data_IF_585311065734
#
_entry.id   IF_585311065734
#
_cell.length_a   1.000
_cell.length_b   1.000
_cell.length_c   1.000
_cell.angle_alpha   90.00
_cell.angle_beta   90.00
_cell.angle_gamma   90.00
#
_symmetry.space_group_name_H-M   'P 1'
#
loop_
_entity.id
_entity.type
_entity.pdbx_description
1 polymer ?
#
# COMPACT_ATOMS: atom_id res chain seq x y z
N UNK A 1 -6.42 -0.56 3.24
CA UNK A 1 -5.80 -1.97 2.79
C UNK A 1 -7.04 -2.44 2.32
N UNK A 2 -7.70 -3.30 3.20
CA UNK A 2 -8.65 -4.49 2.59
C UNK A 2 -9.34 -3.76 2.01
N UNK A 3 -10.27 -2.50 1.72
CA UNK A 3 -11.03 -1.96 0.70
C UNK A 3 -10.21 -1.93 -0.63
N UNK A 4 -9.04 -1.46 -0.64
CA UNK A 4 -8.01 -1.90 -1.87
C UNK A 4 -7.78 -3.18 -2.66
N UNK A 5 -7.48 -4.55 -2.11
CA UNK A 5 -7.98 -5.59 -2.33
C UNK A 5 -9.17 -6.00 -2.97
N UNK A 6 -10.65 -6.15 -1.89
CA UNK A 6 -11.34 -6.12 -2.24
C UNK A 6 -11.69 -5.47 -3.86
N UNK A 7 -11.44 -4.16 -3.96
CA UNK A 7 -12.00 -3.20 -4.90
C UNK A 7 -11.03 -3.94 -6.41
N UNK A 8 -9.70 -4.16 -6.31
CA UNK A 8 -8.58 -4.59 -7.26
C UNK A 8 -9.69 -5.88 -7.94
N UNK A 9 -10.24 -6.70 -6.85
CA UNK A 9 -10.82 -8.38 -7.25
C UNK A 9 -11.90 -7.74 -8.21
N UNK A 10 -12.75 -7.14 -7.53
CA UNK A 10 -14.07 -6.57 -8.56
C UNK A 10 -13.60 -6.05 -10.11
N UNK A 11 -12.69 -4.97 -9.50
CA UNK A 11 -12.31 -4.29 -10.90
C UNK A 11 -11.23 -5.54 -12.15
N UNK A 12 -10.98 -6.50 -11.47
CA UNK A 12 -9.80 -7.17 -12.57
C UNK A 12 -10.96 -8.82 -12.91
N UNK A 13 -11.96 -8.92 -12.05
CA UNK A 13 -13.20 -9.45 -12.75
C UNK A 13 -13.97 -9.12 -13.55
N UNK A 14 -13.82 -7.75 -13.70
CA UNK A 14 -15.02 -6.95 -14.75
C UNK A 14 -14.19 -6.86 -16.00
N UNK A 15 -13.14 -7.29 -16.60
CA UNK A 15 -12.48 -7.14 -17.75
C UNK A 15 -13.13 -8.42 -18.44
N UNK A 16 -13.28 -7.88 -19.89
CA UNK A 16 -14.11 -9.09 -20.94
C UNK A 16 -12.94 -9.83 -21.52
N UNK A 17 -11.65 -9.55 -21.51
CA UNK A 17 -10.62 -10.17 -21.56
C UNK A 17 -10.04 -10.36 -20.36
N UNK A 18 -9.77 -11.41 -19.79
CA UNK A 18 -9.43 -12.01 -18.64
C UNK A 18 -7.63 -11.31 -18.13
N UNK A 19 -8.06 -10.51 -16.83
CA UNK A 19 -6.91 -9.09 -16.52
C UNK A 19 -5.32 -10.60 -16.51
N UNK A 20 -4.54 -10.11 -16.95
CA UNK A 20 -3.24 -10.66 -16.16
C UNK A 20 -1.98 -10.51 -15.44
N UNK A 21 -2.28 -11.20 -14.15
CA UNK A 21 -1.49 -10.60 -13.63
C UNK A 21 0.21 -10.26 -13.63
N UNK A 22 0.53 -11.14 -14.49
CA UNK A 22 2.21 -11.09 -14.76
C UNK A 22 2.08 -9.92 -15.85
N UNK A 23 0.92 -9.85 -16.94
CA UNK A 23 1.28 -9.11 -18.19
C UNK A 23 0.57 -7.58 -17.81
N UNK A 24 -0.77 -7.61 -16.99
CA UNK A 24 -1.02 -6.03 -16.81
C UNK A 24 -0.78 -5.46 -15.39
N UNK A 25 -0.38 -4.03 -15.17
CA UNK A 25 0.03 -3.34 -14.03
C UNK A 25 -1.31 -3.63 -13.68
N UNK A 26 -1.58 -2.62 -12.29
CA UNK A 26 -2.23 -2.44 -11.57
C UNK A 26 -2.72 -1.56 -11.59
N UNK A 27 -2.17 -0.32 -11.98
CA UNK A 27 -2.91 1.01 -12.98
C UNK A 27 -3.20 0.72 -14.18
N UNK A 28 -3.28 0.05 -14.87
CA UNK A 28 -4.43 -0.89 -16.32
C UNK A 28 -5.86 -0.77 -15.01
N UNK A 29 -5.95 -0.91 -14.17
CA UNK A 29 -7.55 -1.23 -13.95
C UNK A 29 -7.89 0.14 -13.48
N UNK A 30 -6.93 1.15 -13.59
CA UNK A 30 -7.88 2.81 -13.72
C UNK A 30 -7.66 3.35 -14.91
N UNK A 31 -7.63 2.84 -15.77
CA UNK A 31 -7.26 3.58 -17.09
C UNK A 31 -8.84 3.50 -17.47
N UNK A 32 -9.09 4.72 -17.67
CA UNK A 32 -10.38 5.37 -18.27
C UNK A 32 -10.77 4.54 -20.04
N UNK A 33 -10.14 4.44 -20.52
CA UNK A 33 -9.91 4.03 -22.31
C UNK A 33 -9.63 2.92 -22.21
N UNK A 34 -10.88 2.31 -22.87
CA UNK A 34 -9.99 1.33 -24.12
C UNK A 34 -9.24 1.23 -24.93
N UNK A 35 -8.49 1.13 -25.13
CA UNK A 35 -6.78 1.38 -25.60
C UNK A 35 -5.87 0.09 -25.89
N UNK A 36 -5.39 -0.07 -27.23
CA UNK A 36 -4.09 -0.70 -27.05
C UNK A 36 -2.97 0.12 -26.63
N UNK A 37 -2.08 -0.28 -25.56
CA UNK A 37 -1.32 0.68 -25.24
C UNK A 37 0.05 -0.40 -25.67
N UNK A 38 0.74 0.34 -26.57
CA UNK A 38 2.35 -0.17 -26.89
C UNK A 38 3.36 0.23 -26.46
N UNK A 39 3.63 0.87 -25.50
CA UNK A 39 4.49 0.62 -24.36
C UNK A 39 4.32 0.80 -22.96
N UNK A 40 5.14 -0.06 -21.98
CA UNK A 40 6.29 -0.54 -22.09
C UNK A 40 6.28 -1.85 -22.89
N UNK A 41 5.01 -2.41 -23.04
CA UNK A 41 5.25 -4.05 -23.17
C UNK A 41 3.51 -3.56 -24.03
N UNK A 42 3.26 -3.88 -25.35
CA UNK A 42 2.14 -3.54 -25.77
C UNK A 42 1.40 -4.86 -24.98
N UNK A 43 -0.20 -4.15 -24.83
CA UNK A 43 -1.33 -4.33 -24.25
C UNK A 43 -2.26 -4.21 -24.75
N UNK A 44 -3.80 -4.90 -24.76
CA UNK A 44 -4.83 -4.00 -24.84
C UNK A 44 -5.96 -3.53 -22.92
N UNK A 45 -5.74 -2.55 -23.23
CA UNK A 45 -6.39 -2.13 -21.98
C UNK A 45 -7.54 -1.96 -21.96
N UNK A 46 -8.75 -2.13 -20.95
CA UNK A 46 -10.24 -1.68 -21.15
C UNK A 46 -10.78 -2.17 -19.60
N UNK A 47 -10.57 -1.12 -19.13
CA UNK A 47 -11.16 -1.38 -17.23
C UNK A 47 -12.62 -1.11 -17.08
N UNK A 48 -13.63 -1.40 -17.35
CA UNK A 48 -14.85 -1.07 -17.04
C UNK A 48 -15.27 -0.76 -15.53
N UNK A 49 -14.77 -0.93 -14.23
CA UNK A 49 -14.88 -0.26 -13.31
C UNK A 49 -13.63 0.39 -12.98
N UNK A 50 -12.99 0.98 -13.94
CA UNK A 50 -11.62 2.05 -13.23
C UNK A 50 -12.24 3.31 -12.98
N UNK A 51 -13.73 3.78 -12.62
CA UNK A 51 -13.97 4.72 -11.95
C UNK A 51 -14.20 4.21 -10.19
N UNK A 52 -14.34 2.78 -9.87
CA UNK A 52 -14.56 2.42 -8.80
C UNK A 52 -12.95 2.01 -8.22
N UNK A 53 -12.07 1.67 -9.19
CA UNK A 53 -10.56 1.73 -8.90
C UNK A 53 -10.23 2.96 -8.29
N UNK A 54 -10.39 3.79 -9.34
CA UNK A 54 -9.45 5.00 -8.59
C UNK A 54 -9.89 5.70 -7.11
N UNK A 55 -11.59 5.52 -6.87
CA UNK A 55 -11.72 5.97 -5.97
C UNK A 55 -11.47 5.23 -4.37
N UNK A 56 -10.73 3.91 -5.30
CA UNK A 56 -10.47 3.21 -4.15
C UNK A 56 -8.64 3.24 -3.98
N UNK A 57 -7.69 3.83 -4.88
CA UNK A 57 -6.42 4.35 -4.91
C UNK A 57 -6.62 5.67 -4.16
N UNK A 58 -7.50 6.76 -4.17
CA UNK A 58 -7.97 7.94 -3.52
C UNK A 58 -8.37 7.68 -2.17
N UNK A 59 -9.23 6.79 -1.83
CA UNK A 59 -9.34 6.24 -0.73
C UNK A 59 -8.45 5.76 0.28
N UNK A 60 -7.85 4.60 -0.55
CA UNK A 60 -6.40 3.79 0.06
C UNK A 60 -5.43 4.79 0.53
N UNK A 61 -4.88 6.13 -0.26
CA UNK A 61 -4.19 7.22 -0.02
C UNK A 61 -4.38 8.38 0.92
N UNK A 62 -5.63 8.64 1.40
CA UNK A 62 -6.16 9.12 2.38
C UNK A 62 -6.05 8.19 3.99
N UNK A 63 -6.39 6.72 3.68
CA UNK A 63 -6.50 6.21 4.79
C UNK A 63 -5.30 5.96 5.49
N UNK A 64 -4.07 5.67 3.92
CA UNK A 64 -2.65 5.65 4.92
C UNK A 64 -2.23 6.81 5.22
N UNK A 65 -2.19 7.95 4.61
CA UNK A 65 -1.67 9.33 5.53
C UNK A 65 -2.35 9.33 6.82
N UNK A 66 -3.69 9.46 7.12
CA UNK A 66 -4.43 9.70 8.05
C UNK A 66 -3.63 8.21 9.31
N UNK A 67 -3.55 7.31 8.81
CA UNK A 67 -2.83 6.41 9.42
C UNK A 67 -1.60 6.79 10.42
N UNK A 68 -0.51 7.34 9.29
CA UNK A 68 0.77 7.53 9.23
C UNK A 68 0.46 8.83 10.70
N UNK A 69 -0.45 9.63 10.38
CA UNK A 69 -0.74 11.01 11.40
C UNK A 69 -1.05 9.65 13.02
N UNK A 70 -1.70 9.28 12.89
CA UNK A 70 -2.62 9.04 14.03
C UNK A 70 -1.43 7.77 15.13
N UNK A 71 -0.29 6.72 14.30
CA UNK A 71 0.37 6.17 14.76
C UNK A 71 1.76 6.80 15.73
N UNK A 72 1.72 8.28 15.40
CA UNK A 72 2.81 9.19 15.88
C UNK A 72 3.62 9.07 17.16
N UNK A 73 2.67 8.83 17.69
CA UNK A 73 3.24 8.53 19.24
C UNK A 73 3.29 7.22 20.11
N UNK A 74 2.66 6.73 19.48
CA UNK A 74 2.44 5.14 19.67
C UNK A 74 3.76 4.06 18.83
N UNK A 75 3.70 4.15 17.63
CA UNK A 75 4.33 3.29 16.61
C UNK A 75 5.54 3.35 16.94
N UNK A 76 6.15 4.88 16.86
CA UNK A 76 7.73 5.48 16.55
C UNK A 76 8.66 6.00 17.73
N UNK A 77 9.39 5.70 17.08
CA UNK A 77 10.52 6.08 18.15
C UNK A 77 10.45 7.70 17.84
N UNK A 78 10.90 8.51 19.01
CA UNK A 78 10.92 9.73 19.07
C UNK A 78 12.66 10.08 18.36
N UNK A 79 12.65 10.90 17.17
CA UNK A 79 13.65 11.21 16.47
C UNK A 79 13.62 11.52 15.15
N UNK A 80 14.77 12.54 14.47
CA UNK A 80 14.29 12.09 13.08
C UNK A 80 14.43 11.41 12.22
N UNK A 81 15.14 10.02 12.11
CA UNK A 81 14.64 9.27 11.87
C UNK A 81 13.22 8.54 11.18
N UNK A 82 12.44 8.77 12.57
CA UNK A 82 11.46 8.19 12.41
C UNK A 82 10.49 9.65 11.62
N UNK A 83 10.47 10.77 12.44
CA UNK A 83 10.29 11.48 11.28
C UNK A 83 9.91 12.00 9.63
N UNK A 84 11.11 11.37 9.24
CA UNK A 84 11.96 11.07 8.02
C UNK A 84 11.39 9.91 7.30
N UNK A 85 11.04 8.57 8.30
CA UNK A 85 10.31 7.62 7.63
C UNK A 85 8.95 7.85 7.53
N UNK A 86 7.79 8.80 8.67
CA UNK A 86 6.54 8.58 8.41
C UNK A 86 6.40 9.59 6.95
N UNK A 87 7.14 10.84 7.00
CA UNK A 87 7.36 11.62 6.35
C UNK A 87 6.74 11.25 4.81
N UNK A 88 8.13 10.34 4.64
CA UNK A 88 7.95 9.46 3.08
C UNK A 88 7.01 8.24 3.00
N UNK A 89 6.38 7.76 3.97
CA UNK A 89 4.98 7.00 4.19
C UNK A 89 3.93 7.97 3.84
N UNK A 90 3.56 9.23 4.35
CA UNK A 90 2.99 9.68 3.83
C UNK A 90 2.88 10.34 2.47
N UNK A 91 4.22 10.32 2.11
CA UNK A 91 4.10 11.19 0.47
C UNK A 91 3.72 9.75 -0.34
N UNK A 92 3.81 8.53 0.27
CA UNK A 92 3.44 7.25 -0.49
C UNK A 92 1.73 7.54 -0.84
N UNK A 93 1.31 7.99 0.38
CA UNK A 93 -0.58 7.72 0.61
C UNK A 93 -0.70 8.99 -0.49
N UNK A 94 -0.11 10.22 -0.31
CA UNK A 94 0.45 11.36 -1.67
C UNK A 94 0.24 11.03 -2.75
N UNK A 95 1.02 10.19 -2.89
CA UNK A 95 1.33 9.67 -4.14
C UNK A 95 0.05 8.17 -4.93
N UNK A 96 -0.64 8.07 -3.86
CA UNK A 96 -1.71 6.92 -4.21
C UNK A 96 -3.18 7.89 -4.93
N UNK A 97 -3.15 8.99 -4.16
CA UNK A 97 -4.11 10.34 -4.17
C UNK A 97 -3.95 10.60 -5.82
N UNK A 98 -2.61 10.87 -5.94
CA UNK A 98 -2.19 11.13 -7.39
C UNK A 98 -2.70 10.16 -8.29
N UNK A 99 -1.97 9.12 -8.06
CA UNK A 99 -2.16 7.77 -9.47
C UNK A 99 -4.13 7.27 -9.91
N UNK A 100 -4.98 7.80 -8.46
CA UNK A 100 -6.26 7.65 -8.62
C UNK A 100 -6.95 8.66 -9.28
N UNK A 101 -6.67 10.09 -8.73
CA UNK A 101 -7.07 11.31 -9.66
C UNK A 101 -6.76 11.76 -11.10
N UNK A 102 -5.48 11.15 -11.43
CA UNK A 102 -5.09 10.82 -12.70
C UNK A 102 -4.46 9.73 -12.86
N UNK A 103 -5.69 8.63 -13.52
CA UNK A 103 -5.17 8.00 -14.58
C UNK A 103 -3.95 7.67 -15.54
N UNK A 104 -3.44 6.97 -15.69
CA UNK A 104 -2.25 6.74 -16.67
C UNK A 104 -2.65 7.23 -17.89
N UNK A 105 -3.36 6.60 -18.75
CA UNK A 105 -3.99 6.92 -20.30
C UNK A 105 -4.62 8.51 -20.26
N UNK A 106 -4.76 8.99 -18.96
CA UNK A 106 -5.37 10.61 -18.90
C UNK A 106 -4.54 11.39 -18.48
N UNK A 107 -3.60 11.10 -17.64
CA UNK A 107 -2.05 12.47 -17.36
C UNK A 107 -1.29 11.36 -16.56
N UNK A 108 -0.17 10.81 -17.58
CA UNK A 108 0.93 10.12 -17.50
C UNK A 108 1.45 10.52 -16.78
N UNK A 109 2.21 12.04 -16.66
CA UNK A 109 3.13 12.76 -15.71
C UNK A 109 2.71 12.84 -14.30
N UNK A 110 1.15 13.27 -13.93
CA UNK A 110 0.82 12.98 -12.85
C UNK A 110 1.09 12.11 -12.06
N UNK A 111 0.48 10.94 -12.88
CA UNK A 111 0.39 9.40 -12.74
C UNK A 111 1.62 8.94 -12.06
N UNK A 112 2.76 9.40 -12.92
CA UNK A 112 4.11 8.86 -13.00
C UNK A 112 4.55 9.50 -11.61
N UNK A 113 4.25 11.03 -11.31
CA UNK A 113 4.71 11.46 -10.37
C UNK A 113 4.19 10.58 -8.73
N UNK A 114 2.97 10.01 -9.05
CA UNK A 114 2.42 9.17 -7.60
C UNK A 114 2.94 8.31 -7.79
N UNK A 115 3.35 7.36 -8.57
CA UNK A 115 3.97 6.20 -8.66
C UNK A 115 5.54 5.99 -7.79
N UNK A 116 6.24 7.56 -8.31
CA UNK A 116 7.46 7.68 -7.81
C UNK A 116 7.11 7.97 -6.31
N UNK A 117 6.30 8.62 -6.08
CA UNK A 117 6.01 8.72 -4.42
C UNK A 117 5.56 7.60 -3.67
N UNK A 118 4.59 6.54 -4.79
CA UNK A 118 4.80 5.11 -3.61
C UNK A 118 5.75 4.62 -3.76
N UNK A 119 6.27 4.39 -5.02
CA UNK A 119 7.06 2.78 -5.15
C UNK A 119 9.31 3.34 -4.78
N UNK A 120 9.07 4.84 -4.52
CA UNK A 120 10.43 5.15 -4.38
C UNK A 120 10.48 5.72 -2.78
N UNK A 121 9.89 6.97 -2.62
CA UNK A 121 9.66 7.66 -1.12
C UNK A 121 9.01 6.66 -0.71
N UNK A 122 7.65 6.05 -0.71
CA UNK A 122 7.23 5.00 0.12
C UNK A 122 8.38 3.92 0.54
N UNK A 123 8.15 3.11 -0.38
CA UNK A 123 9.27 2.17 0.06
C UNK A 123 10.73 2.56 0.55
N UNK A 124 11.16 4.12 0.16
CA UNK A 124 12.29 4.14 1.42
C UNK A 124 11.91 4.46 2.65
N UNK A 125 10.70 4.94 3.12
CA UNK A 125 10.13 5.33 4.13
C UNK A 125 9.73 3.81 4.59
N UNK A 126 9.55 2.74 4.45
CA UNK A 126 9.35 1.28 4.68
C UNK A 126 10.45 0.54 5.42
N UNK A 127 12.04 0.53 4.42
CA UNK A 127 13.05 0.41 4.68
C UNK A 127 13.53 0.99 5.75
N UNK A 128 13.42 2.46 5.69
CA UNK A 128 13.47 2.94 7.39
C UNK A 128 12.96 2.57 8.37
N UNK A 129 11.34 2.19 8.62
CA UNK A 129 10.32 1.99 9.75
C UNK A 129 10.96 0.69 10.33
N UNK A 130 11.75 0.12 10.52
CA UNK A 130 12.29 -0.89 10.62
C UNK A 130 13.20 -0.26 11.83
N UNK A 131 13.94 0.69 11.69
CA UNK A 131 15.18 0.93 12.33
C UNK A 131 14.04 2.33 12.97
N UNK A 132 12.79 2.75 12.70
CA UNK A 132 12.49 4.34 13.67
C UNK A 132 11.33 3.73 14.41
N UNK A 133 10.65 2.18 14.51
CA UNK A 133 9.57 1.64 14.89
C UNK A 133 10.19 1.38 16.31
N UNK A 134 9.17 1.98 17.30
CA UNK A 134 9.31 1.83 18.91
C UNK A 134 10.14 0.83 19.70
N UNK A 135 10.71 0.99 20.62
CA UNK A 135 11.24 -0.77 21.42
C UNK A 135 10.35 -1.98 21.49
N UNK A 136 8.70 -0.88 21.68
CA UNK A 136 8.18 -2.27 22.49
C UNK A 136 7.54 -2.92 21.29
N UNK A 137 7.88 -2.93 20.11
CA UNK A 137 7.89 -3.54 19.05
C UNK A 137 8.86 -4.26 18.60
N UNK A 138 8.17 -5.65 18.57
CA UNK A 138 9.27 -6.98 18.43
C UNK A 138 10.26 -6.98 17.33
N UNK A 139 11.83 -7.37 17.75
CA UNK A 139 13.01 -7.05 16.43
C UNK A 139 12.53 -7.55 15.43
N UNK A 140 12.05 -9.11 15.49
CA UNK A 140 11.59 -9.68 14.34
C UNK A 140 10.49 -8.88 13.19
N UNK A 141 9.79 -8.05 13.41
CA UNK A 141 8.66 -7.33 12.79
C UNK A 141 9.53 -6.00 12.55
N UNK A 142 10.35 -5.75 13.54
CA UNK A 142 11.44 -4.43 12.77
C UNK A 142 12.01 -4.59 12.03
N UNK A 143 12.82 -5.75 11.75
CA UNK A 143 13.88 -6.70 10.58
C UNK A 143 12.69 -6.78 9.18
N UNK A 144 11.68 -7.42 9.53
CA UNK A 144 10.80 -7.71 8.18
C UNK A 144 10.39 -6.76 7.82
N UNK A 145 9.67 -5.40 8.77
CA UNK A 145 9.81 -4.06 7.74
C UNK A 145 11.03 -3.79 7.18
N UNK A 146 11.85 -3.04 7.74
CA UNK A 146 13.08 -3.10 6.52
C UNK A 146 13.38 -3.86 5.67
N UNK A 147 13.05 -4.78 5.59
CA UNK A 147 13.40 -6.16 4.58
C UNK A 147 12.09 -6.03 3.49
N UNK A 148 10.95 -5.92 3.93
CA UNK A 148 10.14 -5.46 2.76
C UNK A 148 10.09 -4.24 2.27
N UNK A 149 11.06 -2.99 2.96
CA UNK A 149 10.94 -1.92 1.92
C UNK A 149 12.23 -1.73 1.32
N UNK A 150 13.61 -2.88 1.65
CA UNK A 150 14.17 -3.15 0.24
C UNK A 150 13.96 -3.60 -0.41
N UNK A 151 13.25 -5.07 -0.78
CA UNK A 151 12.56 -5.79 -1.39
C UNK A 151 11.77 -4.85 -2.63
N UNK A 152 10.99 -4.24 -2.04
CA UNK A 152 10.07 -3.04 -3.07
C UNK A 152 10.68 -2.10 -3.61
N UNK A 153 12.10 -1.64 -3.02
CA UNK A 153 12.65 -0.23 -3.60
C UNK A 153 13.35 -1.28 -4.80
N UNK A 154 14.41 -2.78 -4.65
CA UNK A 154 14.90 -3.51 -5.57
C UNK A 154 14.03 -4.09 -6.69
N UNK A 155 12.55 -3.86 -6.11
CA UNK A 155 12.07 -4.60 -7.46
C UNK A 155 11.35 -3.39 -7.79
N UNK A 156 11.08 -2.07 -7.46
CA UNK A 156 11.00 -0.69 -8.08
C UNK A 156 12.33 -0.55 -9.05
N UNK A 157 13.56 -0.32 -9.06
CA UNK A 157 14.76 -0.68 -9.55
C UNK A 157 14.61 -1.73 -10.71
N UNK A 158 14.26 -2.71 -10.29
CA UNK A 158 13.79 -3.75 -11.40
C UNK A 158 13.28 -3.92 -12.47
N UNK A 159 11.97 -3.11 -12.17
CA UNK A 159 10.44 -2.61 -12.69
C UNK A 159 11.06 -1.53 -13.63
N UNK A 160 12.07 -0.12 -13.32
CA UNK A 160 12.34 0.61 -13.86
C UNK A 160 13.32 0.28 -14.99
N UNK A 161 14.13 -0.45 -14.92
CA UNK A 161 14.78 -1.05 -16.01
C UNK A 161 14.35 -2.28 -16.91
N UNK A 162 13.24 -2.33 -16.69
CA UNK A 162 12.80 -3.86 -17.24
C UNK A 162 12.53 -5.42 -17.29
N UNK A 163 13.57 -5.41 -16.25
CA UNK A 163 14.07 -6.67 -15.82
C UNK A 163 12.89 -7.42 -14.65
N UNK A 164 11.97 -8.16 -15.19
CA UNK A 164 10.97 -8.74 -14.56
C UNK A 164 10.95 -10.07 -14.07
N UNK A 165 12.55 -10.72 -14.10
CA UNK A 165 12.95 -12.28 -13.82
C UNK A 165 11.83 -13.24 -13.58
N UNK A 166 10.87 -12.83 -14.88
CA UNK A 166 9.72 -13.69 -15.08
C UNK A 166 8.48 -14.01 -14.65
N UNK A 167 8.38 -12.63 -13.63
CA UNK A 167 7.16 -12.13 -12.96
C UNK A 167 5.92 -11.41 -14.14
N UNK A 168 6.43 -11.29 -15.12
CA UNK A 168 6.60 -10.25 -16.14
C UNK A 168 5.72 -8.72 -15.40
N UNK A 169 5.65 -7.76 -16.33
CA UNK A 169 6.13 -6.07 -16.02
C UNK A 169 4.46 -5.93 -14.66
N UNK A 170 3.67 -6.72 -14.92
CA UNK A 170 2.65 -6.33 -13.39
C UNK A 170 2.79 -6.97 -12.57
N UNK A 171 3.83 -7.92 -12.49
CA UNK A 171 4.23 -9.30 -11.35
C UNK A 171 5.23 -8.40 -10.48
N UNK A 172 6.14 -7.62 -11.51
CA UNK A 172 6.81 -6.61 -11.03
C UNK A 172 6.39 -5.25 -10.17
N UNK A 173 5.58 -5.06 -10.77
CA UNK A 173 5.14 -3.99 -10.38
C UNK A 173 4.36 -4.38 -8.64
N UNK A 174 3.50 -5.46 -8.71
CA UNK A 174 3.01 -5.84 -7.63
C UNK A 174 3.86 -5.86 -6.45
N UNK A 175 5.35 -6.35 -7.08
CA UNK A 175 6.03 -6.39 -5.47
C UNK A 175 6.75 -5.34 -5.68
N UNK A 176 6.86 -4.30 -6.07
CA UNK A 176 6.93 -2.75 -6.04
C UNK A 176 6.40 -1.93 -4.74
N UNK A 177 5.05 -2.44 -5.35
CA UNK A 177 4.18 -2.19 -4.61
C UNK A 177 3.16 -2.24 -3.12
N UNK A 178 3.21 -3.39 -3.45
CA UNK A 178 2.05 -4.47 -2.29
C UNK A 178 2.98 -4.54 -0.86
N UNK A 179 4.38 -4.63 -0.85
CA UNK A 179 5.18 -5.05 0.19
C UNK A 179 4.63 -3.56 1.38
N UNK A 180 4.47 -2.26 0.93
CA UNK A 180 3.87 -1.44 1.56
C UNK A 180 2.43 -1.36 2.71
N UNK A 181 1.44 -1.98 1.38
CA UNK A 181 0.01 -2.37 1.87
C UNK A 181 -0.32 -3.35 2.67
N UNK A 182 0.54 -4.34 2.74
CA UNK A 182 0.88 -5.56 3.05
C UNK A 182 1.11 -5.05 4.88
N UNK A 183 1.98 -4.48 4.75
CA UNK A 183 2.80 -3.95 6.08
C UNK A 183 1.74 -3.00 6.47
N UNK A 184 1.21 -1.81 6.53
CA UNK A 184 0.50 -1.02 6.69
C UNK A 184 -0.93 -2.11 7.14
N UNK A 185 -1.40 -2.86 6.22
CA UNK A 185 -2.17 -4.27 6.81
C UNK A 185 -1.81 -4.70 8.06
N UNK A 186 -0.94 -5.24 8.17
CA UNK A 186 -0.24 -6.03 9.29
C UNK A 186 -0.31 -4.68 10.53
N UNK A 187 0.25 -3.53 10.75
CA UNK A 187 0.25 -2.96 11.44
C UNK A 187 -1.12 -2.13 11.85
N UNK A 188 -2.05 -1.93 10.93
CA UNK A 188 -3.43 -1.80 11.65
C UNK A 188 -4.42 -3.09 12.05
N UNK A 189 -3.68 -4.14 11.70
CA UNK A 189 -4.74 -5.30 11.92
C UNK A 189 -3.92 -5.45 13.57
N UNK A 190 -2.64 -4.89 14.01
CA UNK A 190 -2.17 -5.26 15.27
C UNK A 190 -2.81 -4.31 16.50
N UNK A 191 -2.53 -3.20 15.69
CA UNK A 191 -3.27 -2.04 16.56
C UNK A 191 -4.60 -2.18 17.15
N UNK A 192 -5.27 -2.68 16.20
CA UNK A 192 -6.84 -3.16 16.35
C UNK A 192 -6.94 -4.31 17.20
N UNK A 193 -6.18 -5.45 17.38
CA UNK A 193 -6.52 -6.17 18.15
C UNK A 193 -5.66 -6.00 19.92
N UNK A 194 -4.62 -4.93 19.68
CA UNK A 194 -3.83 -4.40 21.43
C UNK A 194 -5.25 -3.56 21.92
N UNK A 195 -6.10 -2.88 20.94
CA UNK A 195 -7.11 -2.19 21.43
C UNK A 195 -7.82 -2.93 22.17
N UNK A 196 -8.58 -4.01 21.35
CA UNK A 196 -9.47 -5.18 21.63
C UNK A 196 -9.19 -5.47 23.46
N UNK A 197 -7.89 -6.66 23.41
CA UNK A 197 -7.64 -6.48 24.87
C UNK A 197 -7.52 -5.85 25.80
N UNK A 198 -6.94 -4.17 25.55
CA UNK A 198 -7.11 -3.36 26.61
C UNK A 198 -8.71 -3.14 26.88
N UNK A 199 -9.28 -3.36 25.59
CA UNK A 199 -10.97 -2.55 26.35
C UNK A 199 -12.04 -4.21 27.06
N UNK A 200 -11.10 -5.11 26.97
CA UNK A 200 -11.47 -6.64 27.83
C UNK A 200 -11.39 -6.26 29.36
N UNK A 201 -9.67 -6.21 29.11
CA UNK A 201 -8.90 -5.69 30.89
C UNK A 201 -9.46 -4.83 31.52
N UNK A 202 -10.36 -3.90 31.25
CA UNK A 202 -10.71 -2.81 31.50
C UNK A 202 -11.79 -3.04 32.15
N UNK A 203 -12.81 -3.73 32.20
CA UNK A 203 -14.47 -4.37 32.08
C UNK A 203 -14.29 -5.10 33.34
N UNK A 204 -14.59 -4.09 34.46
CA UNK A 204 -14.70 -5.24 35.92
C UNK A 204 -15.69 -6.12 35.71
N UNK A 205 -15.01 -7.56 36.31
CA UNK A 205 -15.53 -8.57 36.63
C UNK A 205 -16.52 -8.07 37.79
N UNK A 206 -18.06 -8.45 37.48
CA UNK A 206 -18.86 -7.86 38.80
C UNK A 206 -18.83 -9.21 39.89
N UNK A 207 -18.70 -8.92 40.70
CA UNK A 207 -18.24 -9.85 41.57
C UNK A 207 -19.56 -10.45 41.51
N UNK A 208 -19.89 -11.75 41.42
CA UNK A 208 -21.32 -12.30 41.45
C UNK A 208 -21.52 -12.08 43.28
N UNK A 209 -22.53 -11.61 43.84
CA UNK A 209 -23.46 -11.57 45.04
C UNK A 209 -23.61 -12.69 45.79
N UNK A 210 -22.94 -13.33 46.25
CA UNK A 210 -23.26 -14.54 47.20
C UNK A 210 -24.61 -13.95 47.78
N UNK A 211 -25.84 -14.16 47.44
CA UNK A 211 -26.76 -13.93 48.60
C UNK A 211 -27.38 -15.47 48.43
N UNK A 212 -27.87 -15.79 49.63
CA UNK A 212 -28.27 -16.78 50.23
C UNK A 212 -27.62 -17.81 50.81
#
# INVERSE_FOLDING_TARGET
MVQFFVIHWIAESAWARPYSWAGNNISDLGNAHCALQPDPEPRYICSPEHGLMNASFVALGVLLVVGVALTGGVLWRRGRAAAMARLLLACAGVGFVLAGLAPADVNENQHVLGALLIMAAGNIGLAMAGFALAEHIPTPLRWGTSLLGVTAITAFGLFLSRHYLGLGMGGMERVAAFPLLFWALAVGVRGAIRRAGRMQEATPTEPLSRAG
#
